data_IF_481264269035
#
_entry.id   IF_481264269035
#
_cell.length_a   1.000
_cell.length_b   1.000
_cell.length_c   1.000
_cell.angle_alpha   90.00
_cell.angle_beta   90.00
_cell.angle_gamma   90.00
#
_symmetry.space_group_name_H-M   'P 1'
#
loop_
_entity.id
_entity.type
_entity.pdbx_description
1 polymer ?
#
# COMPACT_ATOMS: atom_id res chain seq x y z
N UNK A 1 -9.86 -4.93 -11.75
CA UNK A 1 -9.88 -5.17 -9.97
C UNK A 1 -10.99 -5.61 -9.38
N UNK A 2 -12.00 -5.98 -9.99
CA UNK A 2 -13.46 -6.82 -9.46
C UNK A 2 -12.93 -8.41 -9.45
N UNK A 3 -12.28 -8.31 -10.55
CA UNK A 3 -11.59 -10.44 -10.84
C UNK A 3 -10.54 -10.52 -9.58
N UNK A 4 -9.39 -9.39 -9.65
CA UNK A 4 -8.49 -9.37 -8.70
C UNK A 4 -9.01 -9.49 -7.32
N UNK A 5 -9.94 -8.92 -6.68
CA UNK A 5 -10.03 -8.99 -5.21
C UNK A 5 -11.12 -10.49 -5.41
N UNK A 6 -11.87 -10.85 -6.55
CA UNK A 6 -12.34 -12.26 -6.42
C UNK A 6 -11.34 -13.34 -6.22
N UNK A 7 -10.24 -13.29 -7.21
CA UNK A 7 -9.27 -14.05 -6.86
C UNK A 7 -8.31 -13.89 -5.12
N UNK A 8 -8.55 -12.70 -4.42
CA UNK A 8 -8.03 -12.85 -3.20
C UNK A 8 -8.98 -13.66 -2.11
N UNK A 9 -10.04 -13.44 -2.06
CA UNK A 9 -11.05 -14.24 -1.69
C UNK A 9 -11.54 -15.47 -1.95
N UNK A 10 -10.86 -15.76 -3.36
CA UNK A 10 -10.93 -17.08 -3.67
C UNK A 10 -9.83 -17.85 -2.61
N UNK A 11 -8.80 -16.85 -1.97
CA UNK A 11 -7.52 -18.35 -1.62
C UNK A 11 -8.08 -19.05 -0.56
N UNK A 12 -7.36 -20.17 -0.84
CA UNK A 12 -7.73 -21.17 0.77
C UNK A 12 -6.55 -21.55 1.17
N UNK A 13 -6.57 -22.04 2.29
CA UNK A 13 -5.54 -22.73 3.11
C UNK A 13 -5.37 -24.15 2.60
N UNK A 14 -4.22 -24.86 3.86
CA UNK A 14 -3.85 -26.30 2.89
C UNK A 14 -5.13 -27.33 3.46
N UNK A 15 -6.05 -26.85 4.25
CA UNK A 15 -7.26 -27.42 4.70
C UNK A 15 -8.67 -27.07 3.80
N UNK A 16 -8.38 -26.26 2.59
CA UNK A 16 -9.50 -25.69 2.09
C UNK A 16 -10.11 -24.49 2.47
N UNK A 17 -10.32 -24.31 4.03
CA UNK A 17 -10.65 -23.22 4.41
C UNK A 17 -10.42 -21.38 3.82
N UNK A 18 -11.35 -21.00 3.62
CA UNK A 18 -11.10 -19.15 3.02
C UNK A 18 -10.13 -18.28 3.60
N UNK A 19 -9.10 -18.21 3.41
CA UNK A 19 -8.33 -17.39 4.18
C UNK A 19 -8.86 -16.11 4.25
N UNK A 20 -9.55 -15.79 3.10
CA UNK A 20 -9.82 -14.02 3.21
C UNK A 20 -11.28 -13.80 2.98
N UNK A 21 -12.38 -14.70 3.74
CA UNK A 21 -13.45 -14.72 4.27
C UNK A 21 -13.79 -13.56 4.41
N UNK A 22 -13.89 -12.96 6.03
CA UNK A 22 -13.82 -11.93 6.05
C UNK A 22 -13.48 -10.25 5.55
N UNK A 23 -12.73 -10.78 4.56
CA UNK A 23 -11.99 -9.30 3.41
C UNK A 23 -13.52 -8.27 2.82
N UNK A 24 -12.95 -6.84 3.47
CA UNK A 24 -14.01 -5.92 3.01
C UNK A 24 -13.72 -4.57 2.96
N UNK A 25 -12.19 -4.82 2.90
CA UNK A 25 -11.67 -3.40 2.74
C UNK A 25 -9.86 -3.64 1.75
N UNK A 26 -10.07 -2.82 0.77
CA UNK A 26 -9.11 -2.88 -0.54
C UNK A 26 -8.56 -2.01 -1.01
N UNK A 27 -7.10 -1.77 -1.38
CA UNK A 27 -6.85 -0.92 -1.60
C UNK A 27 -5.68 -1.07 -3.22
N UNK A 28 -6.19 -0.16 -4.04
CA UNK A 28 -5.40 -0.79 -5.46
C UNK A 28 -4.56 0.32 -5.35
N UNK A 29 -3.53 -0.49 -5.97
CA UNK A 29 -2.05 0.70 -6.04
C UNK A 29 -1.44 0.38 -7.39
N UNK A 30 -2.07 1.86 -8.37
CA UNK A 30 -1.45 2.01 -9.57
C UNK A 30 -0.23 2.85 -9.86
N UNK A 31 0.38 2.77 -11.19
CA UNK A 31 1.22 3.30 -11.93
C UNK A 31 0.81 4.13 -12.58
N UNK A 32 1.28 5.45 -12.29
CA UNK A 32 0.57 7.13 -13.36
C UNK A 32 0.34 6.61 -14.40
N UNK A 33 0.26 5.72 -15.39
CA UNK A 33 -0.53 5.19 -16.59
C UNK A 33 -1.19 4.92 -16.53
N UNK A 34 -1.93 4.36 -15.27
CA UNK A 34 -3.44 3.71 -15.16
C UNK A 34 -4.11 4.44 -14.30
N UNK A 35 -3.76 5.78 -13.84
CA UNK A 35 -4.64 6.24 -12.84
C UNK A 35 -5.93 6.60 -14.15
N UNK A 36 -5.86 7.26 -15.11
CA UNK A 36 -7.20 7.70 -16.12
C UNK A 36 -7.62 6.59 -16.14
N UNK A 37 -7.80 5.29 -16.05
CA UNK A 37 -8.71 4.15 -16.62
C UNK A 37 -8.66 3.75 -15.24
N UNK A 38 -8.28 3.67 -14.29
CA UNK A 38 -8.80 3.56 -12.45
C UNK A 38 -9.94 4.50 -11.98
N UNK A 39 -9.76 5.94 -12.43
CA UNK A 39 -10.28 7.15 -11.68
C UNK A 39 -11.60 6.88 -12.56
N UNK A 40 -11.94 6.15 -14.16
CA UNK A 40 -12.95 6.32 -14.82
C UNK A 40 -13.59 4.90 -13.95
N UNK A 41 -12.97 3.73 -14.09
CA UNK A 41 -13.58 2.33 -13.36
C UNK A 41 -14.21 2.57 -11.71
N UNK A 42 -13.28 3.52 -11.40
CA UNK A 42 -14.08 3.72 -9.45
C UNK A 42 -14.62 4.44 -9.76
N UNK A 43 -15.04 5.82 -10.55
CA UNK A 43 -15.90 6.98 -10.38
C UNK A 43 -17.00 6.88 -11.37
N UNK A 44 -16.94 5.54 -12.10
CA UNK A 44 -18.03 5.32 -13.09
C UNK A 44 -19.68 5.18 -12.43
N UNK A 45 -20.52 5.83 -13.69
CA UNK A 45 -22.05 5.84 -12.95
C UNK A 45 -22.68 4.80 -12.63
N UNK A 46 -23.76 4.16 -11.93
CA UNK A 46 -24.45 3.34 -11.38
C UNK A 46 -24.59 2.05 -12.06
N UNK A 47 -24.24 2.60 -13.61
CA UNK A 47 -25.16 2.04 -15.10
C UNK A 47 -23.89 1.08 -14.85
N UNK A 48 -22.78 1.71 -15.33
CA UNK A 48 -21.29 1.26 -16.13
C UNK A 48 -20.55 0.75 -15.53
N UNK A 49 -20.24 0.66 -13.90
CA UNK A 49 -18.98 1.34 -12.84
C UNK A 49 -19.08 0.17 -12.02
N UNK A 50 -17.70 -0.17 -11.34
CA UNK A 50 -17.41 -1.25 -10.23
C UNK A 50 -18.46 -0.77 -9.05
N UNK A 51 -19.28 0.81 -9.24
CA UNK A 51 -20.13 0.37 -7.45
C UNK A 51 -20.88 0.09 -7.57
N UNK A 52 -21.62 -0.99 -8.50
CA UNK A 52 -22.91 -1.73 -8.69
C UNK A 52 -22.68 -3.29 -8.42
N UNK A 53 -21.46 -3.58 -8.64
CA UNK A 53 -20.79 -5.31 -7.84
C UNK A 53 -20.31 -4.83 -6.54
N UNK A 54 -19.88 -3.65 -6.38
CA UNK A 54 -19.49 -3.47 -4.64
C UNK A 54 -20.26 -3.12 -3.78
N UNK A 55 -21.59 -2.85 -4.26
CA UNK A 55 -22.35 -2.43 -3.54
C UNK A 55 -23.73 -3.56 -3.07
N UNK A 56 -23.33 -4.02 -1.79
CA UNK A 56 -24.27 -5.05 -1.70
C UNK A 56 -24.55 -4.68 -0.37
N UNK A 57 -25.95 -5.77 0.38
CA UNK A 57 -25.89 -5.89 1.75
C UNK A 57 -24.23 -5.52 2.86
N UNK A 58 -23.37 -6.16 2.28
CA UNK A 58 -22.04 -5.74 3.23
C UNK A 58 -20.72 -5.45 2.14
N UNK A 59 -21.00 -3.94 1.34
CA UNK A 59 -20.63 -3.30 0.28
C UNK A 59 -18.68 -3.59 0.67
N UNK A 60 -18.11 -3.57 -0.42
CA UNK A 60 -16.32 -3.48 -0.52
C UNK A 60 -16.18 -2.38 -0.11
N UNK A 61 -15.33 -1.79 0.56
CA UNK A 61 -14.72 -0.56 0.40
C UNK A 61 -13.06 -0.60 -0.39
N UNK A 62 -13.33 -0.01 -1.27
CA UNK A 62 -11.57 0.16 -2.32
C UNK A 62 -11.71 1.42 -2.18
N UNK A 63 -10.04 1.45 -1.73
CA UNK A 63 -9.25 2.92 -2.11
C UNK A 63 -8.52 2.23 -2.87
N UNK A 64 -7.61 3.73 -3.80
CA UNK A 64 -7.00 3.50 -4.11
C UNK A 64 -5.92 4.35 -4.20
N UNK A 65 -4.64 4.31 -4.66
CA UNK A 65 -3.20 4.87 -4.38
C UNK A 65 -2.62 5.32 -5.74
N UNK A 66 -2.30 6.34 -6.16
CA UNK A 66 -1.37 6.71 -7.70
C UNK A 66 0.09 6.67 -6.90
N UNK A 67 0.77 5.67 -7.59
CA UNK A 67 2.34 5.25 -7.12
C UNK A 67 2.81 5.70 -8.30
N UNK A 68 3.75 7.22 -8.16
CA UNK A 68 4.56 7.45 -8.96
C UNK A 68 6.34 6.99 -9.09
N UNK A 69 6.25 6.02 -8.43
CA UNK A 69 7.27 5.29 -8.20
C UNK A 69 7.01 4.07 -8.96
N UNK A 70 6.29 4.11 -9.31
CA UNK A 70 6.08 2.67 -10.08
C UNK A 70 6.56 2.66 -11.86
N UNK A 71 7.61 1.99 -12.16
CA UNK A 71 7.48 2.04 -13.70
C UNK A 71 6.93 0.93 -14.79
N UNK A 72 5.61 -0.02 -14.17
CA UNK A 72 4.88 -0.66 -14.63
C UNK A 72 3.73 0.76 -15.60
N UNK A 73 3.54 -0.24 -16.51
CA UNK A 73 3.05 0.15 -17.78
C UNK A 73 1.93 -0.18 -18.14
N UNK A 74 1.41 -1.36 -17.69
CA UNK A 74 0.35 -2.70 -17.67
C UNK A 74 0.12 -3.81 -16.52
N UNK A 75 0.41 -3.01 -15.31
CA UNK A 75 0.66 -3.70 -14.02
C UNK A 75 -0.20 -2.75 -13.02
N UNK A 76 -1.14 -3.67 -11.88
CA UNK A 76 -1.01 -3.19 -10.60
C UNK A 76 -1.49 -3.99 -9.92
N UNK A 77 -1.42 -3.54 -8.35
CA UNK A 77 -1.94 -4.39 -7.59
C UNK A 77 -3.15 -4.07 -6.31
N UNK A 78 -3.55 -5.10 -5.93
CA UNK A 78 -4.71 -5.22 -5.10
C UNK A 78 -4.27 -6.07 -4.25
N UNK A 79 -4.67 -4.92 -2.92
CA UNK A 79 -4.20 -5.22 -1.27
C UNK A 79 -4.95 -5.51 -0.69
N UNK A 80 -5.56 -6.69 0.34
CA UNK A 80 -6.47 -6.38 1.91
C UNK A 80 -5.97 -5.55 2.99
N UNK A 81 -6.73 -4.30 3.43
CA UNK A 81 -6.63 -3.49 3.92
C UNK A 81 -6.88 -3.73 4.62
N UNK A 82 -7.84 -4.39 5.35
CA UNK A 82 -8.16 -5.03 6.75
C UNK A 82 -7.71 -5.88 7.26
N UNK A 83 -8.07 -6.47 8.50
CA UNK A 83 -7.27 -7.71 9.49
C UNK A 83 -6.35 -7.09 9.90
N UNK A 84 -5.84 -8.55 10.97
CA UNK A 84 -4.88 -8.52 11.51
C UNK A 84 -2.89 -8.52 10.75
N UNK A 85 -3.32 -9.39 9.70
CA UNK A 85 -1.88 -9.76 8.72
C UNK A 85 -2.01 -8.93 7.97
N UNK A 86 -0.88 -8.22 7.28
CA UNK A 86 -0.64 -7.45 6.05
C UNK A 86 0.50 -8.17 5.37
N UNK A 87 0.24 -7.44 3.97
CA UNK A 87 1.36 -7.63 2.71
C UNK A 87 2.63 -7.53 2.97
N UNK A 88 2.69 -6.55 3.82
CA UNK A 88 4.19 -5.55 4.19
C UNK A 88 4.35 -5.16 5.25
N UNK A 89 5.55 -5.15 5.75
CA UNK A 89 5.72 -4.85 7.23
C UNK A 89 6.52 -4.08 7.34
N UNK A 90 6.57 -2.71 8.21
CA UNK A 90 7.69 -1.84 8.25
C UNK A 90 8.09 -1.76 9.75
N UNK A 91 9.49 -1.86 10.01
CA UNK A 91 9.65 -2.64 11.43
C UNK A 91 10.37 -1.03 11.28
N UNK A 92 10.41 -0.29 12.69
CA UNK A 92 10.94 0.82 13.12
C UNK A 92 11.79 0.33 14.46
N UNK A 93 13.24 0.45 14.38
CA UNK A 93 13.78 0.45 15.53
C UNK A 93 14.36 1.45 15.84
N UNK A 94 14.73 2.48 15.24
CA UNK A 94 14.81 3.80 15.80
C UNK A 94 14.47 4.97 14.91
N UNK A 95 13.24 5.61 15.62
CA UNK A 95 12.79 7.13 14.78
C UNK A 95 13.61 8.05 14.53
N UNK A 96 13.31 8.64 13.42
CA UNK A 96 14.54 9.75 12.74
C UNK A 96 15.00 10.88 13.80
N UNK A 97 15.83 10.87 14.33
CA UNK A 97 16.62 11.40 15.38
C UNK A 97 17.48 12.09 14.56
N UNK A 98 17.41 14.04 15.29
CA UNK A 98 18.32 14.88 14.75
C UNK A 98 19.31 15.21 15.53
N UNK A 99 20.60 15.17 15.18
CA UNK A 99 21.08 15.67 16.43
C UNK A 99 22.40 16.74 15.80
N UNK A 100 22.27 18.00 16.46
CA UNK A 100 22.67 18.97 15.97
C UNK A 100 23.86 19.29 17.31
N UNK A 101 25.15 19.62 16.74
CA UNK A 101 26.51 20.50 16.90
C UNK A 101 26.14 21.90 16.88
N UNK A 102 25.34 22.70 17.08
CA UNK A 102 25.06 24.18 16.62
C UNK A 102 25.71 25.03 18.12
N UNK A 103 24.72 26.50 18.13
CA UNK A 103 25.01 27.09 18.95
C UNK A 103 25.51 26.70 20.63
N UNK A 104 26.91 27.22 20.94
CA UNK A 104 27.67 26.80 22.07
C UNK A 104 28.11 25.20 22.12
N UNK A 105 27.97 24.77 20.65
CA UNK A 105 29.07 23.27 20.59
C UNK A 105 30.51 23.87 20.86
N UNK A 106 31.34 22.86 21.41
CA UNK A 106 32.65 23.04 20.91
C UNK A 106 32.97 22.99 19.80
N UNK A 107 32.21 22.97 18.60
CA UNK A 107 32.79 23.07 17.38
C UNK A 107 32.45 24.19 16.72
N UNK A 108 31.67 24.79 17.09
CA UNK A 108 31.43 26.66 16.90
C UNK A 108 32.74 26.75 17.12
N UNK A 109 33.01 26.59 19.00
CA UNK A 109 34.01 27.64 19.44
C UNK A 109 35.32 27.41 18.40
N UNK A 110 35.22 25.86 18.59
CA UNK A 110 36.80 26.07 17.73
C UNK A 110 37.07 26.32 16.12
N UNK A 111 35.76 26.52 15.46
CA UNK A 111 36.27 25.75 13.96
C UNK A 111 35.06 26.92 13.75
N UNK A 112 33.98 27.76 14.24
CA UNK A 112 33.25 28.33 13.57
C UNK A 112 32.24 27.77 12.44
N UNK A 113 31.68 26.46 12.95
CA UNK A 113 31.14 25.64 12.08
C UNK A 113 29.91 24.87 13.19
N UNK A 114 29.07 24.40 12.45
CA UNK A 114 27.82 24.00 12.62
C UNK A 114 27.61 22.65 12.09
N UNK A 115 27.15 20.80 12.86
CA UNK A 115 27.42 20.00 12.26
C UNK A 115 25.93 19.31 12.91
N UNK A 116 25.38 18.88 11.52
CA UNK A 116 23.84 18.08 11.88
C UNK A 116 24.19 16.79 11.48
N UNK A 117 23.42 16.07 12.16
CA UNK A 117 23.28 14.54 11.91
C UNK A 117 22.30 13.92 12.12
N UNK A 118 21.64 12.89 11.13
CA UNK A 118 20.33 12.03 10.81
C UNK A 118 20.52 10.31 11.20
N UNK A 119 20.18 9.96 12.46
CA UNK A 119 19.81 8.64 12.25
C UNK A 119 18.62 8.32 12.62
N UNK A 120 18.72 6.94 11.73
CA UNK A 120 17.01 6.38 11.36
C UNK A 120 17.91 5.02 11.38
N UNK A 121 17.17 3.44 12.05
CA UNK A 121 17.19 2.22 11.50
C UNK A 121 15.88 1.64 11.50
N UNK A 122 15.77 1.48 10.07
CA UNK A 122 14.06 1.19 9.75
C UNK A 122 14.46 0.08 8.98
N UNK A 123 13.43 -0.99 8.94
CA UNK A 123 13.36 -2.49 7.31
C UNK A 123 11.47 -2.18 7.33
N UNK A 124 11.62 -2.11 5.87
CA UNK A 124 10.88 -3.08 4.93
C UNK A 124 10.41 -4.39 4.46
N UNK A 125 9.53 -5.18 4.58
CA UNK A 125 9.89 -6.46 4.13
C UNK A 125 8.62 -6.67 3.77
N UNK A 126 8.45 -8.41 3.40
CA UNK A 126 6.88 -8.82 2.92
C UNK A 126 6.50 -9.69 3.98
N UNK A 127 5.14 -9.00 4.44
CA UNK A 127 4.42 -10.27 4.79
C UNK A 127 3.42 -11.45 4.66
N UNK A 128 2.37 -11.09 4.79
CA UNK A 128 1.35 -12.22 3.98
C UNK A 128 1.28 -12.16 2.21
N UNK A 129 1.69 -12.61 1.46
CA UNK A 129 1.41 -12.69 0.25
C UNK A 129 -0.25 -13.33 0.19
N UNK A 130 -0.70 -13.99 0.75
CA UNK A 130 -2.56 -13.93 0.49
C UNK A 130 -3.49 -12.83 0.88
N UNK A 131 -2.85 -11.67 0.96
CA UNK A 131 -3.75 -10.89 1.12
C UNK A 131 -3.07 -9.54 0.09
N UNK A 132 -1.89 -9.90 -1.23
CA UNK A 132 -2.07 -8.69 -2.07
C UNK A 132 -1.87 -9.79 -3.77
N UNK A 133 -2.36 -9.14 -4.61
CA UNK A 133 -2.86 -9.87 -6.19
C UNK A 133 -2.38 -8.71 -7.05
N UNK A 134 -1.52 -9.32 -7.88
CA UNK A 134 -0.82 -8.35 -9.37
C UNK A 134 -1.54 -9.01 -10.01
N UNK A 135 -1.63 -8.17 -11.02
CA UNK A 135 -2.52 -7.71 -11.99
C UNK A 135 -1.77 -7.43 -13.27
N UNK A 136 -2.13 -8.11 -14.63
CA UNK A 136 -1.10 -7.45 -15.42
C UNK A 136 -1.82 -7.54 -16.71
N UNK A 137 -2.23 -6.78 -17.53
CA UNK A 137 -2.60 -6.87 -18.85
C UNK A 137 -1.82 -7.31 -19.72
N UNK A 138 -2.17 -7.82 -20.45
CA UNK A 138 -1.93 -8.81 -21.99
C UNK A 138 -2.39 -7.46 -23.76
#
# INVERSE_FOLDING_TARGET
>A
IVQAIGQLLGLRDDAGEPLNEGARAFLVMVPMPLLPPTLLALAGTPADGLRRPLAGPEPFHVQWVANPRLTWTSQFAVFRADGETRPFIFQEELPVQVHALADGSELEVNENQHQYGVNAIHAAGYGFWQNACLVTFN
#
